data_IF_166216592064
#
_entry.id   IF_166216592064
#
_cell.length_a   1.000
_cell.length_b   1.000
_cell.length_c   1.000
_cell.angle_alpha   90.00
_cell.angle_beta   90.00
_cell.angle_gamma   90.00
#
_symmetry.space_group_name_H-M   'P 1'
#
loop_
_entity.id
_entity.type
_entity.pdbx_description
1 polymer ?
#
# COMPACT_ATOMS: atom_id res chain seq x y z
N UNK A 1 3.41 12.37 -15.68
CA UNK A 1 2.77 10.92 -15.12
C UNK A 1 3.30 10.17 -14.93
N UNK A 2 4.95 10.14 -15.35
CA UNK A 2 6.08 9.35 -14.66
C UNK A 2 6.64 9.34 -13.24
N UNK A 3 6.32 10.91 -12.50
CA UNK A 3 6.32 10.62 -11.40
C UNK A 3 5.35 10.35 -10.37
N UNK A 4 4.54 9.81 -10.77
CA UNK A 4 3.31 9.21 -9.75
C UNK A 4 4.08 8.04 -9.43
N UNK A 5 4.88 7.36 -10.53
CA UNK A 5 5.20 6.00 -10.44
C UNK A 5 6.42 6.16 -9.26
N UNK A 6 7.39 6.58 -9.80
CA UNK A 6 8.82 7.15 -9.36
C UNK A 6 9.18 7.74 -7.82
N UNK A 7 8.01 8.36 -7.39
CA UNK A 7 8.13 9.05 -6.23
C UNK A 7 7.74 8.13 -4.86
N UNK A 8 6.51 7.40 -4.90
CA UNK A 8 6.17 6.10 -4.38
C UNK A 8 7.36 4.93 -4.20
N UNK A 9 8.01 4.91 -5.50
CA UNK A 9 9.17 3.89 -5.60
C UNK A 9 10.47 4.15 -4.82
N UNK A 10 10.68 5.61 -4.62
CA UNK A 10 11.47 6.21 -4.33
C UNK A 10 11.21 6.11 -2.80
N UNK A 11 10.16 6.48 -2.04
CA UNK A 11 10.14 6.56 -0.55
C UNK A 11 9.77 5.28 -0.14
N UNK A 12 9.36 4.29 -0.93
CA UNK A 12 9.41 3.14 -0.32
C UNK A 12 10.78 2.24 -0.41
N UNK A 13 12.11 2.92 -1.30
CA UNK A 13 13.24 2.50 -1.13
C UNK A 13 13.17 1.83 -2.41
N UNK A 14 12.59 1.49 -2.92
CA UNK A 14 12.52 0.86 -4.12
C UNK A 14 12.93 1.57 -5.46
N UNK A 15 14.04 1.06 -5.56
CA UNK A 15 15.33 1.32 -6.59
C UNK A 15 15.06 0.56 -7.47
N UNK A 16 15.45 1.20 -9.27
CA UNK A 16 15.84 0.38 -10.33
C UNK A 16 17.13 0.76 -11.06
N UNK A 17 17.55 -0.08 -11.91
CA UNK A 17 18.98 0.30 -12.24
C UNK A 17 18.55 0.87 -13.53
N UNK A 18 18.10 0.60 -14.38
CA UNK A 18 17.85 1.50 -15.77
C UNK A 18 16.68 1.68 -15.99
N UNK A 19 16.51 2.97 -16.69
CA UNK A 19 15.04 3.65 -17.18
C UNK A 19 15.20 4.93 -17.87
N UNK A 20 13.76 5.45 -17.82
CA UNK A 20 13.97 6.87 -18.09
C UNK A 20 14.85 8.16 -17.62
N UNK A 21 14.62 8.01 -16.07
CA UNK A 21 15.06 8.78 -15.55
C UNK A 21 16.59 8.55 -14.79
N UNK A 22 17.07 7.21 -14.65
CA UNK A 22 18.27 6.75 -14.48
C UNK A 22 19.39 6.75 -15.25
N UNK A 23 18.94 6.79 -16.44
CA UNK A 23 19.33 6.08 -17.65
C UNK A 23 19.74 4.57 -18.04
N UNK A 24 20.90 4.60 -18.62
CA UNK A 24 21.29 3.09 -18.80
C UNK A 24 22.00 2.56 -20.84
N UNK A 25 22.58 1.37 -20.86
CA UNK A 25 23.36 1.35 -21.92
C UNK A 25 22.69 0.66 -23.22
N UNK A 26 20.82 0.87 -22.52
CA UNK A 26 20.43 0.51 -23.74
C UNK A 26 19.14 1.60 -24.43
N UNK A 27 19.45 2.46 -23.61
CA UNK A 27 18.66 3.74 -24.25
C UNK A 27 18.47 3.91 -25.51
N UNK A 28 17.79 4.57 -26.14
CA UNK A 28 16.37 5.63 -25.23
C UNK A 28 15.48 4.65 -24.74
N UNK A 29 14.86 5.27 -23.45
CA UNK A 29 14.03 4.27 -22.83
C UNK A 29 12.36 4.61 -22.62
N UNK A 30 12.35 5.92 -23.47
CA UNK A 30 10.90 6.52 -24.14
C UNK A 30 10.68 5.38 -25.57
N UNK A 31 9.30 5.13 -25.47
CA UNK A 31 8.61 4.58 -27.05
C UNK A 31 8.93 5.55 -27.68
N UNK A 32 8.00 6.90 -27.41
CA UNK A 32 8.24 7.57 -28.23
C UNK A 32 9.74 7.92 -28.84
N UNK A 33 10.71 8.04 -28.61
CA UNK A 33 12.12 7.88 -28.74
C UNK A 33 12.50 6.94 -29.57
N UNK A 34 11.92 5.70 -29.15
CA UNK A 34 11.96 4.80 -30.21
C UNK A 34 11.58 4.14 -31.72
N UNK A 35 10.82 5.23 -32.36
CA UNK A 35 9.23 5.05 -33.43
C UNK A 35 10.32 4.54 -34.13
N UNK A 36 11.32 4.70 -35.20
CA UNK A 36 12.31 3.95 -36.05
C UNK A 36 12.27 3.06 -36.14
N UNK A 37 12.32 2.69 -34.95
CA UNK A 37 13.07 0.61 -34.48
C UNK A 37 11.95 0.15 -34.88
N UNK A 38 10.87 0.22 -34.20
CA UNK A 38 9.31 -0.45 -34.47
C UNK A 38 9.01 -0.88 -35.92
N UNK A 39 9.07 0.44 -36.60
CA UNK A 39 8.86 0.26 -38.38
C UNK A 39 9.76 -0.86 -38.76
N UNK A 40 11.10 -0.75 -38.44
CA UNK A 40 12.09 -1.62 -39.16
C UNK A 40 11.58 -3.01 -38.64
N UNK A 41 11.23 -3.62 -37.84
CA UNK A 41 10.82 -4.63 -37.05
C UNK A 41 9.99 -5.47 -37.44
N UNK A 42 8.70 -4.22 -37.57
CA UNK A 42 7.18 -4.61 -38.34
C UNK A 42 7.69 -5.27 -39.91
N UNK A 43 8.20 -4.53 -40.79
CA UNK A 43 8.41 -4.84 -42.07
C UNK A 43 9.17 -6.28 -42.00
N UNK A 44 10.32 -6.39 -41.26
CA UNK A 44 11.09 -7.51 -41.05
C UNK A 44 10.38 -8.77 -40.94
N UNK A 45 9.32 -8.41 -40.20
CA UNK A 45 8.37 -9.63 -39.71
C UNK A 45 7.11 -9.92 -41.27
N UNK A 46 6.94 -8.88 -41.77
CA UNK A 46 6.31 -8.80 -43.13
C UNK A 46 7.12 -10.01 -44.18
N UNK A 47 8.45 -9.77 -44.15
CA UNK A 47 9.56 -10.32 -45.30
C UNK A 47 9.49 -11.87 -45.28
N UNK A 48 9.45 -11.66 -43.65
CA UNK A 48 9.30 -13.27 -43.19
C UNK A 48 7.94 -13.88 -42.94
N UNK A 49 7.15 -13.45 -43.62
CA UNK A 49 5.79 -13.89 -43.55
C UNK A 49 5.10 -14.16 -42.23
N UNK A 50 5.23 -13.12 -41.04
CA UNK A 50 4.63 -13.24 -39.60
C UNK A 50 4.21 -11.89 -39.65
N UNK A 51 4.01 -10.92 -40.49
CA UNK A 51 3.30 -10.00 -40.84
C UNK A 51 2.56 -9.85 -42.14
N UNK A 52 1.75 -8.62 -42.40
CA UNK A 52 1.35 -8.15 -43.64
C UNK A 52 0.71 -6.80 -43.26
N UNK A 53 0.82 -6.44 -44.67
CA UNK A 53 0.36 -4.44 -44.61
C UNK A 53 -1.57 -5.02 -45.07
N UNK A 54 -2.09 -3.76 -44.38
CA UNK A 54 -3.53 -4.27 -44.53
C UNK A 54 -3.91 -2.53 -44.70
N UNK A 55 -4.65 -2.74 -45.56
CA UNK A 55 -4.76 -1.12 -46.57
C UNK A 55 -6.75 -1.01 -45.73
N UNK A 56 -7.37 -1.95 -45.45
CA UNK A 56 -8.38 -1.60 -44.90
C UNK A 56 -8.67 -0.46 -44.10
N UNK A 57 -10.04 0.48 -44.92
CA UNK A 57 -10.70 1.72 -43.89
C UNK A 57 -11.42 0.88 -42.82
N UNK A 58 -10.48 1.22 -41.44
CA UNK A 58 -11.22 1.05 -40.59
C UNK A 58 -11.21 1.99 -39.35
N UNK A 59 -12.18 2.22 -38.85
CA UNK A 59 -12.66 3.47 -38.02
C UNK A 59 -11.77 3.60 -37.04
N UNK A 60 -11.23 4.69 -36.82
CA UNK A 60 -10.35 5.25 -35.46
C UNK A 60 -10.23 4.66 -33.85
N UNK A 61 -11.59 3.74 -34.14
CA UNK A 61 -11.11 3.36 -32.20
C UNK A 61 -10.91 1.71 -32.29
N UNK A 62 -9.73 1.27 -32.73
CA UNK A 62 -9.42 0.04 -32.04
C UNK A 62 -9.40 -0.36 -30.70
N UNK A 63 -9.69 0.45 -29.67
CA UNK A 63 -9.86 -0.32 -28.50
C UNK A 63 -11.26 -0.07 -28.21
N UNK A 64 -12.56 -0.17 -29.08
CA UNK A 64 -13.63 -0.89 -29.06
C UNK A 64 -14.23 -1.54 -30.16
N UNK A 65 -13.51 -1.90 -31.26
CA UNK A 65 -13.48 -2.83 -31.90
C UNK A 65 -13.86 -4.23 -31.80
N UNK A 66 -15.02 -5.03 -31.74
CA UNK A 66 -14.87 -6.26 -31.66
C UNK A 66 -14.15 -7.37 -32.69
N UNK A 67 -13.79 -8.29 -32.14
CA UNK A 67 -12.77 -9.23 -32.86
C UNK A 67 -12.60 -9.21 -34.19
N UNK A 68 -11.41 -8.74 -34.89
CA UNK A 68 -10.75 -8.83 -36.00
C UNK A 68 -11.36 -9.67 -36.83
N UNK A 69 -12.13 -10.24 -38.03
CA UNK A 69 -12.35 -11.08 -38.78
C UNK A 69 -11.50 -11.59 -39.68
N UNK A 70 -10.00 -11.91 -39.29
CA UNK A 70 -9.10 -12.35 -39.63
C UNK A 70 -9.65 -13.51 -40.80
N UNK A 71 -10.59 -14.20 -41.34
CA UNK A 71 -10.82 -15.04 -42.25
C UNK A 71 -11.46 -14.23 -43.59
N UNK A 72 -11.72 -12.64 -43.25
CA UNK A 72 -12.83 -11.78 -43.98
C UNK A 72 -11.75 -10.44 -44.63
N UNK A 73 -10.85 -10.70 -44.13
CA UNK A 73 -9.22 -9.68 -44.40
C UNK A 73 -8.78 -10.01 -45.69
N UNK A 74 -9.16 -9.40 -47.22
CA UNK A 74 -9.04 -8.75 -47.98
C UNK A 74 -6.90 -8.83 -48.10
N UNK A 75 -6.67 -8.20 -47.35
CA UNK A 75 -4.90 -7.66 -47.00
C UNK A 75 -4.14 -8.82 -47.23
N UNK A 76 -5.07 -10.10 -46.26
CA UNK A 76 -4.12 -11.28 -45.54
C UNK A 76 -3.97 -12.10 -46.96
N UNK A 77 -5.09 -12.17 -48.11
CA UNK A 77 -4.74 -13.14 -49.64
C UNK A 77 -3.80 -12.28 -50.30
N UNK A 78 -3.61 -10.62 -50.53
CA UNK A 78 -2.51 -10.22 -50.95
C UNK A 78 -0.76 -10.93 -51.07
N UNK A 79 -0.58 -11.10 -52.85
CA UNK A 79 0.92 -11.61 -52.88
C UNK A 79 1.57 -10.35 -52.25
N UNK A 80 3.23 -10.56 -51.58
CA UNK A 80 4.18 -9.81 -51.32
C UNK A 80 4.34 -8.22 -52.43
N UNK A 81 4.15 -8.94 -53.70
CA UNK A 81 4.58 -7.60 -54.95
C UNK A 81 3.07 -7.02 -54.89
N UNK A 82 2.32 -7.68 -54.84
CA UNK A 82 0.52 -6.57 -54.86
C UNK A 82 0.51 -5.63 -53.95
N UNK A 83 0.75 -5.82 -52.20
CA UNK A 83 1.40 -5.40 -51.36
C UNK A 83 2.43 -4.18 -51.40
N UNK A 84 3.47 -4.75 -51.70
CA UNK A 84 4.68 -3.78 -51.95
C UNK A 84 4.18 -2.78 -52.86
N UNK A 85 3.57 -3.09 -54.07
CA UNK A 85 3.01 -1.96 -54.96
C UNK A 85 2.11 -0.94 -54.46
N UNK A 86 1.50 -1.62 -53.69
CA UNK A 86 -0.11 -0.27 -53.13
C UNK A 86 1.06 0.42 -51.69
N UNK A 87 1.87 -0.12 -51.16
CA UNK A 87 2.72 0.92 -50.20
C UNK A 87 3.46 1.84 -51.14
N UNK A 88 4.20 1.39 -52.36
CA UNK A 88 4.89 1.92 -52.83
C UNK A 88 4.01 3.49 -53.79
N UNK A 89 2.68 2.81 -54.11
CA UNK A 89 1.41 3.98 -54.37
C UNK A 89 1.40 4.74 -53.40
N UNK A 90 1.76 4.56 -52.42
CA UNK A 90 1.83 6.03 -51.10
C UNK A 90 -0.04 5.42 -50.60
N UNK A 91 -0.48 3.98 -50.74
CA UNK A 91 -1.63 3.88 -49.63
C UNK A 91 -1.57 3.68 -48.32
N UNK A 92 -1.80 4.26 -47.43
CA UNK A 92 -2.48 4.55 -45.98
C UNK A 92 -2.77 3.08 -45.77
N UNK A 93 -1.44 2.37 -45.03
CA UNK A 93 -1.54 1.29 -44.38
C UNK A 93 -1.32 0.74 -42.82
N UNK A 94 -1.96 -0.22 -42.28
CA UNK A 94 -1.69 -0.61 -41.18
C UNK A 94 -0.31 -2.38 -40.87
N UNK A 95 0.44 -2.44 -40.44
CA UNK A 95 0.99 -3.69 -40.13
C UNK A 95 0.44 -4.88 -39.08
N UNK A 96 -0.04 -5.52 -39.70
CA UNK A 96 -0.79 -7.00 -38.89
C UNK A 96 0.02 -7.92 -38.65
N UNK A 97 -0.29 -8.73 -37.17
CA UNK A 97 0.62 -9.86 -37.53
C UNK A 97 -0.24 -10.57 -37.74
N UNK A 98 0.58 -11.78 -38.47
CA UNK A 98 0.03 -12.48 -39.29
C UNK A 98 -0.12 -14.25 -38.54
N UNK A 99 -1.18 -14.70 -37.73
CA UNK A 99 -1.39 -15.18 -37.08
C UNK A 99 -1.57 -16.41 -37.60
N UNK A 100 -0.73 -18.10 -37.43
CA UNK A 100 -1.43 -18.94 -38.08
C UNK A 100 -2.99 -19.26 -37.95
N UNK A 101 -3.35 -20.25 -39.36
CA UNK A 101 -4.91 -20.36 -39.15
C UNK A 101 -5.33 -21.29 -38.34
N UNK A 102 -4.47 -22.45 -38.29
CA UNK A 102 -4.58 -23.66 -37.16
C UNK A 102 -3.34 -24.35 -36.39
N UNK A 103 -3.68 -25.02 -35.81
CA UNK A 103 -2.75 -25.27 -34.81
C UNK A 103 -2.75 -24.33 -33.37
N UNK A 104 -2.04 -24.77 -32.38
CA UNK A 104 -2.04 -24.40 -31.40
C UNK A 104 -0.73 -23.84 -31.07
N UNK A 105 -0.69 -22.29 -29.83
CA UNK A 105 0.21 -21.93 -29.29
C UNK A 105 0.83 -22.21 -28.01
N UNK A 106 1.52 -22.34 -27.47
CA UNK A 106 1.69 -23.13 -26.03
C UNK A 106 3.06 -21.94 -25.59
N UNK A 107 2.73 -21.36 -24.11
CA UNK A 107 3.47 -20.09 -23.73
C UNK A 107 3.60 -21.12 -22.27
N UNK A 108 4.67 -20.74 -21.52
CA UNK A 108 5.24 -21.25 -20.68
C UNK A 108 4.94 -19.82 -19.47
N UNK A 109 4.67 -19.84 -18.36
CA UNK A 109 4.70 -18.61 -17.47
C UNK A 109 5.01 -19.61 -15.86
N UNK A 110 5.69 -18.74 -15.41
CA UNK A 110 6.26 -18.84 -14.12
C UNK A 110 5.37 -19.51 -12.93
N UNK A 111 4.03 -18.92 -13.25
CA UNK A 111 3.05 -19.27 -11.89
C UNK A 111 2.23 -20.17 -12.60
N UNK A 112 1.32 -19.70 -13.83
CA UNK A 112 0.51 -20.60 -14.04
C UNK A 112 0.87 -21.89 -15.25
N UNK A 113 2.37 -22.15 -15.25
CA UNK A 113 2.15 -23.26 -15.92
C UNK A 113 2.12 -23.41 -17.01
N UNK A 114 2.37 -24.35 -17.89
CA UNK A 114 1.80 -24.37 -19.75
C UNK A 114 0.42 -24.39 -20.01
N UNK A 115 0.35 -23.24 -20.76
CA UNK A 115 -1.09 -22.62 -21.30
C UNK A 115 -1.32 -22.49 -22.76
N UNK A 116 -1.81 -23.74 -23.75
CA UNK A 116 -1.98 -23.49 -24.78
C UNK A 116 -3.35 -22.92 -25.17
N UNK A 117 -3.23 -22.67 -26.09
CA UNK A 117 -4.57 -21.39 -26.63
C UNK A 117 -4.66 -22.16 -28.45
N UNK A 118 -5.36 -22.63 -28.69
CA UNK A 118 -5.75 -22.08 -30.44
C UNK A 118 -5.87 -21.11 -31.55
N UNK A 119 -4.81 -20.97 -32.29
CA UNK A 119 -4.49 -20.49 -33.36
C UNK A 119 -6.13 -19.62 -33.53
N UNK A 120 -6.71 -20.67 -34.22
CA UNK A 120 -7.91 -20.00 -34.47
C UNK A 120 -8.51 -19.19 -34.02
N UNK A 121 -8.56 -18.97 -32.63
CA UNK A 121 -8.98 -18.05 -31.41
C UNK A 121 -8.18 -16.59 -31.47
N UNK A 122 -7.77 -16.71 -31.83
CA UNK A 122 -6.53 -15.53 -31.62
C UNK A 122 -6.90 -14.19 -32.99
N UNK A 123 -6.26 -13.28 -32.95
CA UNK A 123 -6.87 -12.08 -33.83
C UNK A 123 -5.66 -11.77 -34.70
N UNK A 124 -5.82 -11.05 -35.87
CA UNK A 124 -4.37 -10.75 -36.26
C UNK A 124 -4.40 -8.88 -36.07
N UNK A 125 -3.69 -9.50 -34.75
CA UNK A 125 -3.32 -7.86 -33.79
C UNK A 125 -2.88 -6.58 -34.88
N UNK A 126 -2.89 -5.22 -34.62
CA UNK A 126 -2.03 -4.54 -35.54
C UNK A 126 -0.86 -4.04 -34.48
N UNK A 127 -0.07 -4.37 -35.31
CA UNK A 127 1.66 -4.22 -35.23
C UNK A 127 1.85 -2.74 -34.94
N UNK A 128 1.80 -2.07 -36.25
CA UNK A 128 1.99 -0.83 -36.85
C UNK A 128 1.14 -0.04 -36.70
N UNK A 129 0.66 1.27 -36.55
CA UNK A 129 -0.28 2.24 -36.83
C UNK A 129 -0.01 2.61 -38.07
N UNK A 130 -1.08 3.66 -38.62
CA UNK A 130 -0.69 4.58 -39.73
C UNK A 130 0.14 5.90 -39.53
N UNK A 131 0.28 6.31 -38.20
CA UNK A 131 1.14 7.26 -37.87
C UNK A 131 2.81 6.71 -37.65
N UNK A 132 2.38 5.41 -38.01
CA UNK A 132 4.15 4.65 -37.62
C UNK A 132 4.55 3.88 -36.28
N UNK A 133 3.25 4.13 -35.13
CA UNK A 133 3.53 4.07 -33.91
C UNK A 133 3.65 2.63 -33.61
N UNK A 134 4.58 2.27 -32.92
CA UNK A 134 3.65 0.45 -32.21
C UNK A 134 2.20 0.75 -31.43
N UNK A 135 1.61 -0.29 -32.17
CA UNK A 135 1.29 -0.87 -30.68
C UNK A 135 1.62 -1.42 -29.50
N UNK A 136 1.01 -1.01 -28.45
CA UNK A 136 1.95 -1.55 -27.16
C UNK A 136 1.96 -3.17 -26.92
N UNK A 137 0.94 -4.18 -27.37
CA UNK A 137 1.58 -5.22 -27.70
C UNK A 137 2.36 -5.69 -28.74
N UNK A 138 2.87 -5.20 -29.52
CA UNK A 138 4.38 -4.77 -30.50
C UNK A 138 5.68 -4.31 -29.42
N UNK A 139 5.10 -3.55 -29.52
CA UNK A 139 6.02 -2.45 -28.74
C UNK A 139 7.46 -3.35 -27.47
N UNK A 140 6.66 -4.09 -27.08
CA UNK A 140 7.12 -4.70 -25.73
C UNK A 140 8.02 -5.98 -26.32
N UNK A 141 7.46 -6.77 -27.10
CA UNK A 141 8.45 -7.51 -27.55
C UNK A 141 9.36 -7.22 -27.92
N UNK A 142 9.63 -6.01 -28.51
CA UNK A 142 10.91 -5.50 -29.21
C UNK A 142 11.94 -4.89 -28.39
N UNK A 143 11.06 -4.06 -27.59
CA UNK A 143 11.92 -3.37 -26.44
C UNK A 143 12.23 -4.38 -25.24
N UNK A 144 11.75 -5.28 -25.15
CA UNK A 144 12.14 -6.55 -23.88
C UNK A 144 13.26 -7.22 -24.52
N UNK A 145 13.47 -7.85 -26.19
CA UNK A 145 14.43 -8.28 -26.34
C UNK A 145 15.77 -7.02 -26.43
N UNK A 146 15.63 -5.91 -27.24
CA UNK A 146 16.36 -5.39 -27.35
C UNK A 146 17.21 -4.42 -26.02
N UNK A 147 16.62 -4.83 -24.96
CA UNK A 147 16.81 -4.66 -23.38
C UNK A 147 17.42 -5.63 -22.82
N UNK A 148 17.31 -6.84 -23.26
CA UNK A 148 17.86 -7.81 -22.62
C UNK A 148 17.48 -8.42 -21.62
N UNK A 149 15.49 -8.19 -21.60
CA UNK A 149 14.55 -8.53 -20.58
C UNK A 149 14.73 -9.89 -20.59
N UNK A 150 15.24 -10.10 -19.33
CA UNK A 150 14.72 -12.02 -18.75
C UNK A 150 13.45 -12.75 -18.22
N UNK A 151 13.01 -12.03 -17.43
CA UNK A 151 11.78 -12.13 -16.73
C UNK A 151 10.38 -11.03 -17.41
N UNK A 152 9.37 -11.01 -17.53
CA UNK A 152 8.56 -10.36 -17.43
C UNK A 152 7.19 -10.30 -16.32
N UNK A 153 7.58 -9.36 -15.67
CA UNK A 153 6.42 -10.00 -14.41
C UNK A 153 5.67 -8.10 -14.74
N UNK A 154 4.08 -9.06 -14.66
CA UNK A 154 2.61 -8.48 -15.14
C UNK A 154 1.57 -8.95 -14.43
N UNK A 155 0.52 -7.69 -14.66
CA UNK A 155 -0.31 -8.67 -14.08
C UNK A 155 -1.05 -9.51 -14.82
N UNK A 156 -2.05 -10.75 -14.36
CA UNK A 156 -2.39 -11.82 -15.20
C UNK A 156 -4.16 -11.40 -16.60
N UNK A 157 -4.17 -10.25 -16.78
CA UNK A 157 -4.53 -9.39 -17.92
C UNK A 157 -3.50 -9.80 -19.04
N UNK A 158 -2.95 -9.73 -19.28
CA UNK A 158 -1.91 -9.84 -20.00
C UNK A 158 -1.70 -11.57 -20.84
N UNK A 159 -2.59 -12.58 -19.65
CA UNK A 159 -2.57 -13.72 -20.03
C UNK A 159 -2.63 -13.91 -21.50
N UNK A 160 -4.11 -13.56 -21.87
CA UNK A 160 -4.52 -13.75 -23.20
C UNK A 160 -4.01 -13.03 -24.49
N UNK A 161 -2.89 -12.31 -24.20
CA UNK A 161 -2.28 -11.80 -25.20
C UNK A 161 -0.79 -12.63 -25.22
N UNK A 162 -0.40 -12.94 -24.33
CA UNK A 162 0.94 -13.73 -24.10
C UNK A 162 1.15 -14.95 -25.54
N UNK A 163 -0.01 -15.56 -25.76
CA UNK A 163 0.03 -16.69 -27.05
C UNK A 163 0.73 -15.36 -28.29
N UNK A 164 0.61 -14.37 -28.63
CA UNK A 164 0.49 -13.34 -29.79
C UNK A 164 2.06 -13.18 -29.51
N UNK A 165 2.48 -12.71 -28.16
CA UNK A 165 3.80 -12.62 -28.20
C UNK A 165 4.69 -13.79 -28.18
N UNK A 166 4.24 -15.01 -27.80
CA UNK A 166 4.84 -15.90 -28.50
C UNK A 166 5.41 -15.94 -29.84
N UNK A 167 4.25 -15.86 -30.92
CA UNK A 167 4.37 -15.87 -32.22
C UNK A 167 5.26 -14.81 -32.89
N UNK A 168 5.58 -13.48 -31.97
CA UNK A 168 6.20 -12.52 -32.54
C UNK A 168 7.55 -13.28 -32.58
N UNK A 169 8.23 -13.51 -31.11
CA UNK A 169 9.68 -13.79 -30.76
C UNK A 169 9.80 -15.31 -31.64
N UNK A 170 9.31 -16.21 -32.19
CA UNK A 170 9.43 -16.85 -33.03
C UNK A 170 9.36 -16.65 -34.73
N UNK A 171 8.95 -15.48 -34.67
CA UNK A 171 8.69 -14.67 -36.25
C UNK A 171 10.00 -14.42 -36.51
N UNK A 172 10.33 -13.76 -35.14
CA UNK A 172 12.33 -13.19 -35.24
C UNK A 172 13.11 -14.27 -34.67
N UNK A 173 13.33 -15.20 -34.21
CA UNK A 173 13.67 -16.09 -34.01
C UNK A 173 14.61 -15.69 -32.66
N UNK A 174 13.94 -14.91 -31.67
CA UNK A 174 13.99 -14.98 -30.49
C UNK A 174 13.88 -15.65 -29.71
N UNK A 175 14.21 -15.94 -28.45
CA UNK A 175 14.48 -16.54 -27.49
C UNK A 175 13.28 -16.01 -26.60
N UNK A 176 12.03 -16.48 -26.16
CA UNK A 176 10.78 -16.14 -25.16
C UNK A 176 11.24 -15.48 -23.74
N UNK A 177 11.19 -14.35 -23.24
CA UNK A 177 11.67 -13.95 -21.81
C UNK A 177 10.67 -15.06 -20.94
N UNK A 178 11.20 -15.10 -19.59
CA UNK A 178 10.11 -15.59 -18.41
C UNK A 178 8.99 -15.38 -18.70
N UNK A 179 7.50 -15.67 -18.40
CA UNK A 179 6.43 -14.58 -18.12
C UNK A 179 6.40 -15.19 -16.60
N UNK A 180 6.29 -13.67 -15.88
CA UNK A 180 5.57 -14.20 -14.69
C UNK A 180 4.11 -13.26 -14.52
N UNK A 181 3.22 -13.76 -14.50
CA UNK A 181 1.96 -13.93 -14.34
C UNK A 181 1.11 -13.03 -12.85
N UNK A 182 1.51 -12.03 -12.48
CA UNK A 182 0.39 -11.91 -11.01
C UNK A 182 -0.60 -11.53 -11.02
N UNK A 183 -1.14 -12.36 -10.11
CA UNK A 183 -3.27 -12.07 -10.19
C UNK A 183 -3.17 -10.88 -9.49
N UNK A 184 -4.52 -10.73 -9.15
CA UNK A 184 -4.86 -9.22 -9.26
C UNK A 184 -5.30 -9.06 -7.92
N UNK A 185 -5.02 -7.68 -7.33
CA UNK A 185 -5.81 -7.36 -5.86
C UNK A 185 -6.62 -7.19 -5.50
N UNK A 186 -7.90 -7.84 -4.89
CA UNK A 186 -9.31 -7.52 -4.80
C UNK A 186 -9.74 -6.81 -3.99
N UNK A 187 -10.79 -5.90 -3.93
CA UNK A 187 -11.66 -5.61 -3.09
C UNK A 187 -12.36 -6.01 -2.41
N UNK A 188 -12.53 -7.60 -2.75
CA UNK A 188 -13.93 -8.55 -2.22
C UNK A 188 -13.42 -9.47 -3.26
N UNK A 189 -14.14 -10.63 -3.17
CA UNK A 189 -14.45 -11.50 -3.99
C UNK A 189 -14.73 -11.48 -5.81
N UNK A 190 -15.22 -10.08 -5.77
CA UNK A 190 -15.83 -9.95 -7.42
C UNK A 190 -15.44 -9.24 -8.00
N UNK A 191 -14.81 -7.83 -7.44
CA UNK A 191 -14.30 -6.71 -7.88
C UNK A 191 -12.99 -6.28 -7.42
N UNK A 192 -12.17 -6.28 -8.52
CA UNK A 192 -10.49 -5.74 -8.32
C UNK A 192 -10.56 -4.38 -7.52
N UNK A 193 -9.68 -3.85 -7.09
CA UNK A 193 -9.19 -2.53 -6.53
C UNK A 193 -9.00 -1.60 -7.70
N UNK A 194 -9.83 -0.58 -7.67
CA UNK A 194 -9.49 0.54 -8.53
C UNK A 194 -9.65 1.71 -7.68
N UNK A 195 -8.61 3.14 -8.01
CA UNK A 195 -8.53 4.28 -7.50
C UNK A 195 -10.31 4.64 -7.96
N UNK A 196 -10.76 4.44 -9.11
CA UNK A 196 -12.10 5.29 -9.26
C UNK A 196 -13.03 4.51 -8.95
N UNK A 197 -13.57 3.87 -7.79
CA UNK A 197 -14.08 3.20 -6.60
C UNK A 197 -13.78 3.47 -5.29
N UNK A 198 -12.83 4.34 -5.16
CA UNK A 198 -12.61 5.03 -4.42
C UNK A 198 -11.22 4.08 -2.90
N UNK A 199 -10.54 2.98 -3.65
CA UNK A 199 -9.81 2.75 -3.09
C UNK A 199 -8.40 3.00 -3.12
N UNK A 200 -7.75 2.86 -1.55
CA UNK A 200 -6.73 3.69 -0.87
C UNK A 200 -5.38 3.29 -2.36
N UNK A 201 -4.50 4.50 -2.64
CA UNK A 201 -3.44 4.67 -2.96
C UNK A 201 -2.54 4.51 -1.90
N UNK A 202 -1.11 4.22 -2.30
CA UNK A 202 0.10 4.27 -1.29
C UNK A 202 0.14 5.24 -0.61
N UNK A 203 0.03 6.77 -0.83
CA UNK A 203 0.03 7.95 -0.61
C UNK A 203 -1.86 8.04 0.52
N UNK A 204 -2.95 7.67 -0.06
CA UNK A 204 -3.84 7.37 1.09
C UNK A 204 -4.04 6.79 2.38
N UNK A 205 -2.75 5.89 1.79
CA UNK A 205 -2.61 4.87 3.39
C UNK A 205 -1.76 6.09 4.07
N UNK A 206 -0.71 6.09 3.26
CA UNK A 206 0.12 7.50 3.88
C UNK A 206 -0.44 8.25 4.71
N UNK A 207 -1.32 8.76 4.10
CA UNK A 207 -2.09 10.38 5.12
C UNK A 207 -2.85 9.76 6.22
N UNK A 208 -3.89 8.26 5.89
CA UNK A 208 -3.85 7.86 7.22
C UNK A 208 -3.02 7.30 7.93
N UNK A 209 -2.09 7.48 8.32
CA UNK A 209 -0.64 7.33 9.18
C UNK A 209 -0.73 5.76 9.22
N UNK A 210 -0.76 5.45 8.29
CA UNK A 210 0.20 3.94 8.30
C UNK A 210 1.66 4.31 7.50
N UNK A 211 2.65 3.69 7.97
CA UNK A 211 3.74 3.48 7.97
C UNK A 211 4.48 2.81 6.38
N UNK A 212 5.38 3.31 5.91
CA UNK A 212 5.80 3.01 4.40
C UNK A 212 6.21 1.22 4.98
N UNK A 213 6.99 0.57 5.49
CA UNK A 213 7.52 -0.47 5.76
C UNK A 213 6.38 -1.56 6.20
N UNK A 214 5.19 -0.93 6.91
CA UNK A 214 4.32 -2.18 7.12
C UNK A 214 3.30 -1.93 5.61
N UNK A 215 2.93 -1.20 4.85
CA UNK A 215 2.62 -1.21 3.74
C UNK A 215 3.42 -2.37 2.78
N UNK A 216 4.19 -1.48 2.92
CA UNK A 216 5.50 -2.89 2.05
C UNK A 216 5.53 -4.06 1.97
N UNK A 217 5.39 -4.36 3.48
CA UNK A 217 5.48 -5.51 4.25
C UNK A 217 4.33 -6.44 3.60
N UNK A 218 2.68 -5.74 4.15
CA UNK A 218 1.67 -6.36 3.83
C UNK A 218 1.78 -6.60 2.25
N UNK A 219 1.60 -5.36 1.16
CA UNK A 219 2.29 -6.00 -0.26
C UNK A 219 2.14 -6.81 -0.42
N UNK A 220 3.27 -7.08 0.10
CA UNK A 220 4.16 -8.34 0.13
C UNK A 220 3.50 -9.68 -0.19
N UNK A 221 2.78 -9.68 0.63
CA UNK A 221 2.22 -11.08 1.47
C UNK A 221 1.25 -10.61 0.53
N UNK A 222 0.37 -9.80 -0.13
CA UNK A 222 -1.32 -10.05 -0.41
C UNK A 222 -0.76 -10.59 -1.63
N UNK A 223 0.11 -11.48 -2.26
CA UNK A 223 -0.22 -12.34 -3.53
C UNK A 223 1.62 -13.24 -3.51
N UNK A 224 1.97 -13.03 -2.55
CA UNK A 224 2.95 -13.90 -2.42
C UNK A 224 3.39 -14.31 -0.34
N UNK A 225 4.00 -15.33 -0.78
CA UNK A 225 4.07 -16.17 1.06
C UNK A 225 5.58 -16.99 1.02
N UNK A 226 6.44 -16.86 1.85
CA UNK A 226 7.78 -16.87 2.35
C UNK A 226 7.75 -18.43 2.24
N UNK A 227 8.88 -19.64 2.01
CA UNK A 227 8.76 -20.64 1.81
C UNK A 227 9.66 -21.71 2.87
N UNK A 228 9.74 -22.80 3.32
CA UNK A 228 10.70 -23.41 4.17
C UNK A 228 10.86 -22.90 5.73
N UNK A 229 11.51 -22.93 5.94
CA UNK A 229 11.68 -22.32 7.31
C UNK A 229 11.13 -20.65 7.75
N UNK A 230 10.68 -20.21 6.96
CA UNK A 230 10.29 -18.75 6.71
C UNK A 230 9.12 -18.94 6.66
N UNK A 231 7.76 -19.75 6.60
CA UNK A 231 6.56 -20.03 5.86
C UNK A 231 5.86 -19.43 7.03
N UNK A 232 6.43 -19.44 8.07
CA UNK A 232 5.02 -18.81 9.67
C UNK A 232 5.37 -17.63 10.03
N UNK A 233 6.52 -16.84 9.07
CA UNK A 233 6.78 -15.48 9.17
C UNK A 233 6.08 -14.69 8.76
N UNK A 234 5.73 -13.50 9.51
CA UNK A 234 4.97 -12.18 8.74
C UNK A 234 5.24 -10.95 8.80
N UNK A 235 6.26 -10.63 9.44
CA UNK A 235 7.05 -9.38 9.44
C UNK A 235 8.36 -8.97 8.68
N UNK A 236 8.60 -8.63 8.01
CA UNK A 236 10.13 -8.62 7.17
C UNK A 236 10.16 -7.11 6.68
N UNK A 237 11.58 -6.91 6.95
CA UNK A 237 12.08 -5.43 6.67
C UNK A 237 12.21 -6.37 4.96
N UNK A 238 12.07 -4.42 4.11
CA UNK A 238 12.41 -5.01 2.77
C UNK A 238 13.71 -5.87 2.43
N UNK A 239 15.00 -5.37 3.27
CA UNK A 239 16.29 -6.13 2.78
C UNK A 239 15.92 -7.49 3.25
N UNK A 240 14.92 -8.01 3.96
CA UNK A 240 14.88 -9.47 4.38
C UNK A 240 13.78 -10.00 3.38
N UNK A 241 13.07 -9.26 2.75
CA UNK A 241 11.60 -9.69 2.05
C UNK A 241 12.96 -9.73 0.70
N UNK A 242 13.37 -9.39 -0.25
CA UNK A 242 14.37 -9.08 -1.02
C UNK A 242 15.25 -10.90 -0.64
N UNK A 243 15.58 -11.11 0.35
CA UNK A 243 16.77 -12.24 0.41
C UNK A 243 15.77 -13.67 0.48
N UNK A 244 14.45 -14.00 0.75
CA UNK A 244 13.73 -14.80 1.08
C UNK A 244 12.46 -14.49 0.09
N UNK A 245 12.64 -13.74 -0.93
CA UNK A 245 12.02 -13.86 -2.15
C UNK A 245 12.39 -15.26 -3.40
N UNK A 246 11.48 -15.53 -3.68
CA UNK A 246 11.24 -16.22 -4.09
C UNK A 246 9.89 -16.42 -5.53
N UNK A 247 10.52 -16.36 -6.66
CA UNK A 247 8.83 -16.73 -7.70
C UNK A 247 8.08 -17.46 -7.24
N UNK A 248 8.28 -18.55 -7.04
CA UNK A 248 7.34 -19.86 -6.73
C UNK A 248 6.76 -19.68 -5.23
N UNK A 249 6.85 -18.56 -4.70
CA UNK A 249 6.05 -18.13 -3.75
C UNK A 249 4.96 -17.61 -3.96
N UNK A 250 4.88 -16.94 -5.56
CA UNK A 250 3.27 -16.18 -5.93
C UNK A 250 2.49 -17.16 -6.05
N UNK A 251 1.55 -16.61 -5.19
CA UNK A 251 0.13 -17.32 -5.91
C UNK A 251 -0.71 -17.19 -6.73
N UNK A 252 -1.42 -18.12 -7.40
CA UNK A 252 -2.14 -18.40 -8.30
C UNK A 252 -3.58 -17.74 -8.33
N UNK A 253 -3.93 -17.70 -6.99
CA UNK A 253 -5.29 -16.80 -6.77
C UNK A 253 -5.10 -15.33 -6.16
N UNK A 254 -5.91 -14.70 -6.85
CA UNK A 254 -6.16 -13.71 -6.27
C UNK A 254 -5.98 -13.42 -4.92
N UNK A 255 -5.62 -11.73 -4.64
CA UNK A 255 -5.58 -11.61 -2.79
C UNK A 255 -6.49 -10.67 -2.32
N UNK A 256 -7.50 -10.80 -1.66
CA UNK A 256 -8.40 -9.99 -1.18
C UNK A 256 -7.49 -8.25 0.07
N UNK A 257 -7.79 -7.36 -0.36
CA UNK A 257 -7.14 -6.58 0.48
C UNK A 257 -7.88 -6.26 1.60
N UNK A 258 -7.20 -6.13 2.63
CA UNK A 258 -7.75 -6.38 4.22
C UNK A 258 -6.88 -5.41 4.90
N UNK A 259 -7.64 -4.03 5.32
CA UNK A 259 -7.37 -3.09 6.10
C UNK A 259 -7.53 -3.63 7.49
N UNK A 260 -8.21 -4.50 7.70
CA UNK A 260 -7.71 -4.80 9.07
C UNK A 260 -6.42 -5.60 9.69
N UNK A 261 -5.73 -6.22 8.88
CA UNK A 261 -4.40 -7.13 8.40
C UNK A 261 -3.78 -5.82 8.65
N UNK A 262 -3.88 -4.60 7.66
CA UNK A 262 -2.70 -4.01 7.30
C UNK A 262 -2.19 -3.03 8.96
N UNK A 263 -3.87 -2.93 8.92
CA UNK A 263 -4.06 -1.95 11.10
C UNK A 263 -3.02 -2.73 11.68
N UNK A 264 -3.49 -4.28 11.77
CA UNK A 264 -2.78 -5.04 12.48
C UNK A 264 -1.09 -4.79 12.50
N UNK A 265 -0.71 -5.08 11.18
CA UNK A 265 1.13 -4.90 10.60
C UNK A 265 1.43 -4.02 11.19
N UNK A 266 1.01 -2.39 10.83
CA UNK A 266 1.44 -0.92 10.89
C UNK A 266 1.27 -1.56 12.95
N UNK A 267 0.61 -1.63 13.48
CA UNK A 267 0.70 -1.56 14.81
C UNK A 267 1.96 -2.29 15.13
N UNK A 268 2.34 -3.48 14.77
CA UNK A 268 3.41 -4.29 15.01
C UNK A 268 4.63 -3.79 14.80
N UNK A 269 4.68 -2.78 13.60
CA UNK A 269 6.04 -1.85 13.49
C UNK A 269 6.22 -0.62 14.57
N UNK A 270 4.83 -0.25 14.57
CA UNK A 270 5.30 1.03 15.60
C UNK A 270 5.41 0.52 17.03
N UNK A 271 5.00 -0.60 17.95
CA UNK A 271 5.38 -1.65 18.96
C UNK A 271 7.16 -1.67 18.61
N UNK A 272 7.61 -2.52 17.47
CA UNK A 272 9.41 -2.72 17.47
C UNK A 272 9.84 -1.51 17.28
N UNK A 273 9.58 0.49 17.07
CA UNK A 273 10.34 0.95 16.77
C UNK A 273 10.96 1.52 18.19
N UNK A 274 12.02 1.69 18.37
CA UNK A 274 13.09 2.69 19.66
C UNK A 274 12.16 3.42 20.14
N UNK A 275 11.95 3.96 21.29
CA UNK A 275 11.25 4.45 21.58
C UNK A 275 11.52 6.24 21.01
N UNK A 276 12.33 6.55 20.62
CA UNK A 276 12.88 7.79 20.26
C UNK A 276 12.43 7.98 18.75
N UNK A 277 12.47 6.82 17.96
CA UNK A 277 12.08 6.84 16.58
C UNK A 277 10.50 6.85 16.30
N UNK A 278 9.52 6.28 17.73
CA UNK A 278 8.31 6.04 17.74
C UNK A 278 8.10 7.24 17.80
N UNK A 279 8.56 8.23 18.80
CA UNK A 279 8.81 9.59 19.09
C UNK A 279 8.71 10.66 18.13
N UNK A 280 9.62 10.60 17.68
CA UNK A 280 10.16 11.20 16.41
C UNK A 280 8.96 11.29 15.24
N UNK A 281 8.40 9.98 15.11
CA UNK A 281 7.43 9.97 14.08
C UNK A 281 5.93 10.28 14.70
N UNK A 282 5.86 10.12 15.81
CA UNK A 282 4.65 10.76 16.77
C UNK A 282 4.02 11.92 17.11
N UNK A 283 5.76 12.82 17.25
CA UNK A 283 5.70 14.27 17.99
C UNK A 283 4.67 15.59 16.68
N UNK A 284 4.44 14.87 15.09
CA UNK A 284 3.98 15.85 14.98
C UNK A 284 2.44 15.92 15.01
N UNK A 285 2.10 14.88 15.25
CA UNK A 285 0.51 14.49 15.45
C UNK A 285 0.43 14.90 16.80
N UNK A 286 1.05 14.61 17.58
CA UNK A 286 0.74 15.10 19.15
C UNK A 286 1.00 16.63 19.10
N UNK A 287 1.75 17.02 18.50
CA UNK A 287 1.99 18.80 18.20
C UNK A 287 0.38 19.50 17.76
N UNK A 288 -0.13 19.06 16.81
CA UNK A 288 -1.22 19.00 16.51
C UNK A 288 -2.82 19.17 17.42
N UNK A 289 -2.59 18.16 18.54
CA UNK A 289 -3.46 18.75 19.66
C UNK A 289 -3.05 19.03 21.18
N UNK A 290 -1.33 19.10 21.13
CA UNK A 290 -1.03 19.47 22.41
C UNK A 290 0.60 20.48 22.11
N UNK A 291 -0.41 22.22 21.92
CA UNK A 291 0.23 22.62 21.36
C UNK A 291 1.40 23.71 22.50
N UNK A 292 1.04 23.46 24.01
CA UNK A 292 1.68 23.88 24.93
C UNK A 292 3.47 23.31 25.34
N UNK A 293 3.85 24.09 25.15
CA UNK A 293 5.59 23.82 24.92
C UNK A 293 6.07 23.09 25.96
N UNK A 294 5.11 23.15 27.29
CA UNK A 294 5.80 22.80 28.35
C UNK A 294 5.95 21.33 28.93
N UNK A 295 4.99 20.34 28.19
CA UNK A 295 4.18 19.23 28.05
C UNK A 295 5.00 18.24 27.46
N UNK A 296 5.73 17.70 28.04
CA UNK A 296 6.86 16.27 27.88
C UNK A 296 6.57 15.43 26.58
N UNK A 297 6.42 15.78 25.50
CA UNK A 297 6.18 14.88 24.23
C UNK A 297 6.53 13.85 24.10
N UNK A 298 8.12 13.30 24.91
CA UNK A 298 8.18 11.76 24.75
C UNK A 298 7.37 11.22 25.48
N UNK A 299 7.21 11.62 26.95
CA UNK A 299 6.07 10.91 28.18
C UNK A 299 4.75 10.63 27.30
N UNK A 300 4.45 11.79 26.67
CA UNK A 300 3.21 11.19 26.06
C UNK A 300 3.35 9.57 24.83
N UNK A 301 4.03 10.68 24.11
CA UNK A 301 4.73 9.17 23.20
C UNK A 301 4.69 7.65 23.90
N UNK A 302 5.65 7.62 25.12
CA UNK A 302 5.60 6.53 25.67
C UNK A 302 4.38 6.13 25.85
N UNK A 303 3.41 6.98 26.71
CA UNK A 303 2.12 6.01 27.00
C UNK A 303 1.22 5.48 25.60
N UNK A 304 1.34 6.23 24.34
CA UNK A 304 0.93 6.00 23.42
C UNK A 304 1.24 4.24 22.48
N UNK A 305 2.58 4.42 22.01
CA UNK A 305 3.52 3.51 21.60
C UNK A 305 3.07 1.81 21.51
N UNK A 306 2.76 1.46 22.71
CA UNK A 306 1.97 0.11 22.63
C UNK A 306 0.50 0.04 22.23
N UNK A 307 -0.09 0.90 22.33
CA UNK A 307 -1.33 0.88 21.77
C UNK A 307 -1.98 1.81 20.65
N UNK A 308 -1.15 2.40 20.24
CA UNK A 308 -0.89 2.96 18.70
C UNK A 308 -0.98 2.21 17.49
N UNK A 309 -2.31 2.19 16.59
CA UNK A 309 -2.29 1.65 15.48
C UNK A 309 -2.01 2.08 14.20
N UNK A 310 -2.21 3.44 14.70
CA UNK A 310 -1.81 4.68 13.60
C UNK A 310 -1.61 5.83 13.70
N UNK A 311 -0.37 6.62 13.13
CA UNK A 311 -0.26 8.33 13.58
C UNK A 311 -1.37 8.57 13.71
N UNK A 312 -2.46 8.86 13.09
CA UNK A 312 -3.59 9.74 12.80
C UNK A 312 -4.02 9.72 13.69
N UNK A 313 -4.75 9.08 14.60
CA UNK A 313 -5.27 8.69 15.74
C UNK A 313 -4.29 9.05 16.98
N UNK A 314 -3.44 9.74 17.34
CA UNK A 314 -2.66 9.92 18.05
C UNK A 314 -3.53 11.59 18.81
N UNK A 315 -3.97 12.31 17.63
CA UNK A 315 -4.27 13.98 17.92
C UNK A 315 -5.30 13.56 19.07
N UNK A 316 -6.71 12.90 18.62
CA UNK A 316 -7.69 12.69 19.24
C UNK A 316 -7.64 11.86 20.73
N UNK A 317 -5.80 10.95 21.04
CA UNK A 317 -5.93 10.54 22.22
C UNK A 317 -5.59 11.21 23.31
N UNK A 318 -4.87 12.59 22.66
CA UNK A 318 -3.84 13.19 23.47
C UNK A 318 -4.56 14.58 23.74
N UNK A 319 -5.26 15.34 23.00
CA UNK A 319 -5.71 16.24 23.15
C UNK A 319 -6.61 16.70 24.79
N UNK A 320 -6.60 16.02 25.41
CA UNK A 320 -7.06 16.28 26.60
C UNK A 320 -5.68 16.86 27.43
N UNK A 321 -4.63 16.45 26.97
CA UNK A 321 -3.28 17.26 27.64
C UNK A 321 -3.42 18.18 27.60
N UNK A 322 -3.49 18.94 26.58
CA UNK A 322 -4.29 20.55 26.16
C UNK A 322 -5.19 21.31 27.30
N UNK A 323 -6.09 20.84 27.16
CA UNK A 323 -7.47 21.09 27.66
C UNK A 323 -8.02 20.54 27.99
N UNK A 324 -8.67 20.09 29.60
CA UNK A 324 -9.67 19.34 29.65
C UNK A 324 -11.02 19.47 29.01
N UNK A 325 -11.62 18.83 28.65
CA UNK A 325 -12.54 18.24 27.56
C UNK A 325 -14.14 18.63 28.71
N UNK A 326 -15.22 18.87 27.86
CA UNK A 326 -16.51 18.62 29.15
C UNK A 326 -16.66 17.58 28.89
N UNK A 327 -17.53 17.19 30.19
CA UNK A 327 -17.45 15.65 30.47
C UNK A 327 -18.42 15.78 31.55
N UNK A 328 -19.43 14.56 31.47
CA UNK A 328 -20.73 14.14 32.19
C UNK A 328 -20.00 13.66 33.68
N UNK A 329 -20.98 14.02 34.48
CA UNK A 329 -20.18 13.12 35.83
C UNK A 329 -20.45 11.25 35.93
N UNK A 330 -21.33 11.13 34.58
CA UNK A 330 -21.49 9.39 35.13
C UNK A 330 -20.00 8.65 34.63
N UNK A 331 -19.00 9.42 34.10
CA UNK A 331 -17.88 8.99 33.60
C UNK A 331 -17.04 8.35 35.22
N UNK A 332 -17.16 8.77 35.97
CA UNK A 332 -16.95 8.60 37.47
C UNK A 332 -17.62 7.34 37.99
N UNK A 333 -18.51 6.96 37.27
CA UNK A 333 -19.22 5.44 37.69
C UNK A 333 -18.64 4.32 37.20
N UNK A 334 -18.39 3.49 37.35
CA UNK A 334 -17.20 2.28 37.02
C UNK A 334 -17.67 1.38 37.70
N UNK A 335 -18.25 0.08 37.65
CA UNK A 335 -18.57 -1.35 38.17
C UNK A 335 -17.29 -2.05 38.59
N UNK A 336 -16.54 -1.70 38.23
CA UNK A 336 -14.88 -2.65 38.25
C UNK A 336 -14.42 -2.19 39.23
N UNK A 337 -14.41 -0.82 39.18
CA UNK A 337 -13.41 0.40 40.19
C UNK A 337 -14.47 0.26 41.22
N UNK A 338 -15.04 -0.22 41.51
CA UNK A 338 -16.39 -0.07 42.55
C UNK A 338 -17.05 1.60 42.83
N UNK A 339 -16.71 2.34 42.00
CA UNK A 339 -17.09 3.93 41.99
C UNK A 339 -18.47 4.12 41.66
N UNK A 340 -18.64 5.11 42.26
CA UNK A 340 -20.20 5.71 42.07
C UNK A 340 -20.20 7.43 42.39
N UNK A 341 -20.63 8.12 41.70
CA UNK A 341 -20.39 9.81 42.83
C UNK A 341 -20.25 9.95 43.67
N UNK A 342 -20.49 9.59 45.02
CA UNK A 342 -20.38 9.32 46.20
C UNK A 342 -18.85 8.79 46.39
N UNK A 343 -18.64 7.60 46.14
CA UNK A 343 -17.60 7.02 46.38
C UNK A 343 -16.54 8.01 45.70
N UNK A 344 -16.32 8.16 44.60
CA UNK A 344 -15.87 9.33 43.69
C UNK A 344 -15.35 10.86 44.24
N UNK A 345 -16.74 11.13 44.70
CA UNK A 345 -16.14 12.57 45.51
C UNK A 345 -15.40 12.19 47.29
N UNK A 346 -15.56 11.43 47.37
CA UNK A 346 -14.88 10.95 48.93
C UNK A 346 -13.65 10.87 48.57
N UNK A 347 -12.81 9.96 47.40
CA UNK A 347 -11.79 9.33 46.39
C UNK A 347 -10.96 11.12 46.26
N UNK A 348 -11.98 11.53 45.59
CA UNK A 348 -11.05 13.07 45.31
C UNK A 348 -10.64 14.27 46.62
N UNK A 349 -11.92 14.27 47.71
CA UNK A 349 -11.40 14.73 48.97
C UNK A 349 -10.51 14.12 49.79
N UNK A 350 -10.32 12.95 49.51
CA UNK A 350 -8.55 12.61 49.93
C UNK A 350 -7.35 12.72 49.26
N UNK A 351 -7.86 12.65 47.96
CA UNK A 351 -6.60 12.54 47.26
C UNK A 351 -6.02 13.86 46.85
N UNK A 352 -6.98 14.64 47.13
CA UNK A 352 -6.35 16.26 46.35
C UNK A 352 -5.20 16.65 47.23
N UNK A 353 -5.91 16.83 49.13
CA UNK A 353 -5.15 17.33 49.63
C UNK A 353 -3.54 16.17 50.11
N UNK A 354 -3.80 14.99 49.61
CA UNK A 354 -2.71 14.23 50.10
C UNK A 354 -1.33 14.49 48.94
N UNK A 355 -2.24 14.85 47.23
CA UNK A 355 -1.32 15.23 46.31
C UNK A 355 -0.28 16.74 46.60
N UNK A 356 -1.05 17.20 47.50
CA UNK A 356 -0.56 18.90 47.50
C UNK A 356 0.26 19.10 48.36
N UNK A 357 0.65 18.18 49.16
CA UNK A 357 1.59 17.31 50.67
C UNK A 357 2.99 17.11 49.85
N UNK A 358 2.88 16.12 48.56
CA UNK A 358 4.00 15.84 48.23
C UNK A 358 5.41 17.10 47.63
N UNK A 359 6.64 16.18 48.37
CA UNK A 359 7.32 17.13 48.40
C UNK A 359 8.33 17.56 46.91
N UNK A 360 8.19 15.71 45.93
CA UNK A 360 8.37 15.41 44.87
C UNK A 360 7.31 15.88 44.15
N UNK A 361 7.55 15.49 42.28
CA UNK A 361 6.15 15.37 41.64
C UNK A 361 6.97 14.62 40.92
N UNK A 362 7.35 13.78 40.73
CA UNK A 362 7.59 12.26 39.68
C UNK A 362 6.89 11.30 40.30
N UNK A 363 6.86 9.92 39.35
CA UNK A 363 5.88 9.07 38.96
C UNK A 363 6.04 8.38 40.18
N UNK A 364 7.27 8.61 41.10
CA UNK A 364 7.34 7.14 42.28
C UNK A 364 6.37 7.93 43.01
N UNK A 365 6.91 9.14 44.01
CA UNK A 365 6.51 10.37 44.56
C UNK A 365 4.70 10.14 44.43
N UNK A 366 4.17 10.30 43.47
CA UNK A 366 2.83 9.78 42.63
C UNK A 366 2.00 9.08 42.85
N UNK A 367 2.63 7.78 42.52
CA UNK A 367 2.32 6.37 42.62
C UNK A 367 2.23 5.96 43.73
N UNK A 368 3.08 6.17 44.95
CA UNK A 368 3.28 5.79 46.23
C UNK A 368 2.04 6.48 47.09
N UNK A 369 2.25 7.92 47.11
CA UNK A 369 0.75 8.39 47.70
C UNK A 369 -0.53 7.98 47.58
N UNK A 370 -0.82 7.70 46.10
CA UNK A 370 -2.02 7.24 45.97
C UNK A 370 -2.46 5.94 46.38
N UNK A 371 -1.06 5.27 46.06
CA UNK A 371 -1.25 3.87 46.48
C UNK A 371 -1.68 3.57 48.65
N UNK A 372 -0.34 4.48 49.03
CA UNK A 372 -0.83 4.90 50.70
C UNK A 372 -1.63 5.21 50.69
N UNK A 373 -2.57 5.83 49.81
CA UNK A 373 -3.70 6.66 50.67
C UNK A 373 -4.89 5.54 50.26
N UNK A 374 -4.85 4.31 49.21
CA UNK A 374 -5.63 3.83 48.88
C UNK A 374 -5.92 2.53 50.20
N UNK A 375 -4.81 2.07 50.14
CA UNK A 375 -4.42 1.66 51.83
C UNK A 375 -4.81 1.76 53.40
N UNK A 376 -4.64 3.40 53.17
CA UNK A 376 -5.45 3.86 54.92
C UNK A 376 -6.82 4.25 54.53
N UNK A 377 -7.84 3.97 53.27
CA UNK A 377 -8.76 4.34 53.19
C UNK A 377 -9.65 3.06 52.97
N UNK A 378 -9.01 1.82 52.75
CA UNK A 378 -9.00 0.92 52.96
C UNK A 378 -10.11 0.00 51.56
N UNK A 379 -9.47 0.61 50.47
CA UNK A 379 -9.96 0.30 49.32
C UNK A 379 -9.11 0.15 48.28
N UNK A 380 -9.36 -0.20 46.97
CA UNK A 380 -8.66 -0.76 45.93
C UNK A 380 -7.94 0.26 45.54
N UNK A 381 -6.60 -0.06 44.63
CA UNK A 381 -6.15 1.35 44.18
C UNK A 381 -7.02 1.83 42.83
N UNK A 382 -7.82 0.83 42.03
CA UNK A 382 -8.26 0.95 41.39
C UNK A 382 -9.85 2.00 41.47
N UNK A 383 -10.07 1.80 42.69
CA UNK A 383 -11.55 2.83 43.02
C UNK A 383 -10.74 3.90 43.71
N UNK A 384 -9.90 4.23 44.00
CA UNK A 384 -9.25 5.70 43.87
C UNK A 384 -8.54 6.23 42.96
N UNK A 385 -7.83 5.39 42.17
CA UNK A 385 -7.27 6.28 40.68
C UNK A 385 -8.30 6.33 39.80
N UNK A 386 -9.42 5.66 39.64
CA UNK A 386 -10.33 5.78 38.81
C UNK A 386 -11.14 7.23 38.66
N UNK A 387 -11.45 7.50 39.73
CA UNK A 387 -12.09 9.12 40.06
C UNK A 387 -10.54 9.99 39.68
N UNK A 388 -9.61 10.26 40.45
CA UNK A 388 -8.39 10.97 39.88
C UNK A 388 -7.85 11.05 38.05
N UNK A 389 -7.95 9.65 37.60
CA UNK A 389 -8.00 9.85 36.03
C UNK A 389 -9.31 10.17 35.46
N UNK A 390 -10.29 10.34 36.05
CA UNK A 390 -11.33 10.95 35.10
C UNK A 390 -11.16 12.25 35.29
N UNK A 391 -10.69 12.92 36.40
CA UNK A 391 -11.14 14.61 36.88
C UNK A 391 -9.96 14.69 35.90
N UNK A 392 -8.98 14.52 35.90
CA UNK A 392 -7.49 14.68 35.40
C UNK A 392 -7.75 15.02 33.82
N UNK A 393 -8.05 13.81 33.15
CA UNK A 393 -8.22 13.46 31.77
C UNK A 393 -9.88 13.33 31.22
N UNK A 394 -10.98 13.95 31.47
CA UNK A 394 -12.09 14.41 31.38
C UNK A 394 -12.78 13.12 30.35
N UNK A 395 -12.05 11.85 30.70
CA UNK A 395 -12.25 10.03 29.42
C UNK A 395 -12.15 9.57 30.23
N UNK A 396 -12.96 8.53 29.32
CA UNK A 396 -13.24 7.36 30.47
C UNK A 396 -11.94 6.33 29.92
N UNK A 397 -11.87 6.55 28.58
CA UNK A 397 -10.41 5.88 28.01
C UNK A 397 -9.62 6.90 27.47
N UNK A 398 -7.56 6.21 28.17
CA UNK A 398 -7.04 7.30 28.22
C UNK A 398 -5.77 6.20 28.05
N UNK A 399 -4.27 6.79 27.11
CA UNK A 399 -3.45 6.18 26.67
C UNK A 399 -2.51 5.64 28.31
N UNK A 400 -2.45 6.73 28.88
CA UNK A 400 -2.12 6.22 30.37
C UNK A 400 -2.97 6.06 31.81
N UNK A 401 -2.40 5.42 32.74
CA UNK A 401 -3.39 5.70 34.07
C UNK A 401 -3.17 7.06 34.53
N UNK A 402 -3.65 7.21 36.15
CA UNK A 402 -3.58 8.36 36.85
C UNK A 402 -2.82 8.86 36.98
N UNK A 403 -1.81 8.24 37.20
CA UNK A 403 -0.04 8.54 38.07
C UNK A 403 0.31 9.45 36.74
N UNK A 404 0.72 8.71 35.09
CA UNK A 404 1.49 8.99 34.09
C UNK A 404 0.70 10.32 34.00
N UNK A 405 -0.93 10.49 33.87
CA UNK A 405 -1.68 12.00 33.40
C UNK A 405 -1.08 12.67 34.31
N UNK A 406 -1.37 12.66 35.65
CA UNK A 406 -0.80 13.88 36.78
C UNK A 406 0.87 13.92 36.30
N UNK A 407 1.37 12.80 36.44
CA UNK A 407 2.89 13.52 36.16
C UNK A 407 3.27 14.45 34.85
N UNK A 408 2.84 13.91 33.61
CA UNK A 408 2.54 14.59 32.42
C UNK A 408 1.96 16.04 32.72
N UNK A 409 0.59 16.17 33.14
CA UNK A 409 -0.04 17.75 33.65
C UNK A 409 0.83 18.65 34.45
N UNK A 410 1.63 18.19 35.25
CA UNK A 410 2.06 19.03 36.54
C UNK A 410 1.12 18.98 37.77
N UNK A 411 1.94 19.09 38.10
CA UNK A 411 0.94 19.49 40.28
C UNK A 411 0.05 20.25 39.81
N UNK A 412 0.57 22.35 39.40
CA UNK A 412 -0.67 22.63 39.22
C UNK A 412 -1.95 22.64 38.27
N UNK A 413 -1.50 21.86 37.06
CA UNK A 413 -2.41 21.76 36.65
C UNK A 413 -3.54 20.57 36.71
N UNK A 414 -2.82 19.54 37.12
CA UNK A 414 -2.96 18.42 37.75
C UNK A 414 -4.36 18.46 39.53
N UNK A 415 -3.49 19.64 40.11
CA UNK A 415 -5.00 19.77 40.99
C UNK A 415 -6.05 20.32 40.83
N UNK A 416 -6.10 21.47 39.75
CA UNK A 416 -7.05 22.34 39.50
C UNK A 416 -7.84 21.25 38.66
N UNK A 417 -7.55 20.05 38.06
CA UNK A 417 -8.40 19.51 37.34
C UNK A 417 -9.35 18.85 38.47
N UNK A 418 -8.46 17.95 39.16
CA UNK A 418 -8.65 17.70 40.17
C UNK A 418 -10.20 18.28 41.27
N UNK A 419 -10.11 20.12 41.51
CA UNK A 419 -10.68 20.69 42.35
C UNK A 419 -12.15 20.52 41.50
N UNK A 420 -11.85 20.43 39.48
CA UNK A 420 -12.91 20.80 38.93
C UNK A 420 -13.76 19.67 38.97
N UNK A 421 -13.08 18.24 38.98
CA UNK A 421 -13.74 17.32 38.92
C UNK A 421 -14.92 17.05 40.53
N UNK A 422 -14.19 17.64 41.43
CA UNK A 422 -14.87 17.38 43.12
C UNK A 422 -16.31 18.39 42.50
N UNK A 423 -15.95 19.67 42.15
CA UNK A 423 -17.10 20.32 42.16
C UNK A 423 -18.53 19.79 41.68
N UNK A 424 -18.12 19.75 40.08
CA UNK A 424 -18.67 18.47 39.54
C UNK A 424 -19.58 17.27 40.31
N UNK A 425 -19.02 16.67 41.30
CA UNK A 425 -19.73 15.79 42.36
C UNK A 425 -20.29 16.68 43.13
N UNK A 426 -20.40 17.66 43.55
CA UNK A 426 -20.82 18.42 44.46
C UNK A 426 -22.29 18.80 43.95
N UNK A 427 -22.53 19.32 42.81
CA UNK A 427 -23.52 19.81 42.51
C UNK A 427 -24.69 17.95 41.82
#
# INVERSE_FOLDING_TARGET
ATDVIYRPMAECGLTHDEGPEVGGPVAPYIQSDRRDTYGRYARLLVERGHAYYCFCEKTESEEDAGEWDRAADPCRALSPEEAQARVDAGEPYVIRQRIPAAGTTTFRDAIFGDITVENAALDDQVLLKRDGLPTYNFANVIDDHLMGITHVVRGSEYLSSAPKYNLLYEGFGWDVPIYVHCSPVMRDQHNKMSKRHGDPSYEDLKAQGYLTEAILNYVALLGWSPRGEQAEREVFSLAELAEVFDIAGISKSPAIFDIEKLTHFNALYLRAMTPEAFHAAAEPYIRQAVRNPALDTRAIAALLQARCERLTEIPEKVDFFEALPAYEKDLFTNKKSKTNDEVARSMLEAAIPALEELGSWDQESIHACLTDLAARLEVKNATLMWPVRIAAAGRAVTPGGAVEICLILGREECLRRLGLGLEKLTV
#
